data_IF_091227516203
#
_entry.id   IF_091227516203
#
_cell.length_a   1.000
_cell.length_b   1.000
_cell.length_c   1.000
_cell.angle_alpha   90.00
_cell.angle_beta   90.00
_cell.angle_gamma   90.00
#
_symmetry.space_group_name_H-M   'P 1'
#
loop_
_entity.id
_entity.type
_entity.pdbx_description
1 polymer ?
#
# COMPACT_ATOMS: atom_id res chain seq x y z
N UNK A 1 63.82 -71.69 -3.35
CA UNK A 1 62.71 -72.63 -3.50
C UNK A 1 61.43 -72.31 -4.30
N UNK A 2 61.97 -72.83 -5.41
CA UNK A 2 61.04 -74.25 -6.23
C UNK A 2 59.63 -74.75 -5.85
N UNK A 3 58.72 -74.54 -7.16
CA UNK A 3 57.78 -75.19 -7.53
C UNK A 3 56.45 -74.29 -7.68
N UNK A 4 55.42 -74.52 -8.33
CA UNK A 4 55.09 -75.36 -9.41
C UNK A 4 53.76 -75.07 -10.40
N UNK A 5 53.99 -75.51 -11.58
CA UNK A 5 53.59 -75.30 -12.86
C UNK A 5 51.86 -75.48 -12.74
N UNK A 6 51.31 -75.15 -13.46
CA UNK A 6 49.86 -76.00 -14.15
C UNK A 6 49.12 -75.08 -14.76
N UNK A 7 49.62 -75.05 -16.41
CA UNK A 7 49.28 -75.60 -17.58
C UNK A 7 47.51 -75.82 -17.69
N UNK A 8 47.52 -74.53 -18.84
CA UNK A 8 45.80 -74.41 -20.05
C UNK A 8 45.17 -74.96 -19.48
N UNK A 9 44.27 -74.70 -21.03
CA UNK A 9 42.96 -74.90 -21.29
C UNK A 9 41.48 -74.28 -20.38
N UNK A 10 40.51 -73.47 -20.70
CA UNK A 10 39.95 -73.53 -22.31
C UNK A 10 38.75 -72.37 -22.66
N UNK A 11 38.42 -72.04 -23.87
CA UNK A 11 37.36 -71.68 -24.12
C UNK A 11 36.52 -72.20 -24.20
N UNK A 12 35.07 -71.92 -24.37
CA UNK A 12 34.13 -72.71 -24.71
C UNK A 12 32.95 -71.73 -25.31
N UNK A 13 32.90 -71.40 -26.59
CA UNK A 13 32.06 -69.98 -27.31
C UNK A 13 30.83 -71.66 -27.21
N UNK A 14 29.80 -71.18 -27.19
CA UNK A 14 28.13 -71.77 -27.25
C UNK A 14 27.64 -70.94 -26.39
N UNK A 15 26.16 -70.54 -26.66
CA UNK A 15 25.27 -70.33 -27.78
C UNK A 15 23.92 -69.49 -27.56
N UNK A 16 23.41 -69.08 -28.27
CA UNK A 16 22.46 -67.67 -28.00
C UNK A 16 21.12 -68.45 -27.70
N UNK A 17 20.73 -67.73 -26.93
CA UNK A 17 19.17 -67.79 -26.63
C UNK A 17 18.67 -66.52 -26.06
N UNK A 18 18.62 -65.74 -27.36
CA UNK A 18 17.78 -64.54 -26.95
C UNK A 18 16.52 -64.84 -26.09
N UNK A 19 16.35 -64.31 -24.91
CA UNK A 19 15.19 -63.71 -23.95
C UNK A 19 14.46 -63.03 -24.70
N UNK A 20 13.13 -63.37 -24.79
CA UNK A 20 12.31 -62.61 -25.51
C UNK A 20 12.42 -60.96 -24.65
N UNK A 21 12.40 -60.01 -25.62
CA UNK A 21 12.06 -58.65 -24.85
C UNK A 21 10.48 -58.52 -24.53
N UNK A 22 10.16 -59.49 -23.32
CA UNK A 22 8.75 -58.99 -22.77
C UNK A 22 8.82 -57.25 -22.42
N UNK A 23 8.15 -56.43 -23.03
CA UNK A 23 7.50 -55.52 -22.82
C UNK A 23 7.68 -55.41 -21.23
N UNK A 24 8.05 -54.46 -20.80
CA UNK A 24 7.75 -53.99 -19.52
C UNK A 24 6.14 -53.37 -19.41
N UNK A 25 5.41 -54.85 -18.77
CA UNK A 25 3.68 -54.26 -18.42
C UNK A 25 4.09 -52.96 -18.15
N UNK A 26 2.90 -52.14 -19.12
CA UNK A 26 2.67 -50.37 -19.21
C UNK A 26 1.97 -50.64 -17.56
N UNK A 27 2.19 -49.95 -16.75
CA UNK A 27 1.77 -49.70 -15.32
C UNK A 27 1.22 -48.10 -16.10
N UNK A 28 -0.28 -48.35 -15.99
CA UNK A 28 -1.33 -47.13 -16.39
C UNK A 28 -1.04 -46.50 -15.04
N UNK A 29 -0.43 -45.38 -14.63
CA UNK A 29 -0.19 -44.67 -12.99
C UNK A 29 -1.96 -44.47 -12.99
N UNK A 30 -2.53 -45.59 -12.10
CA UNK A 30 -3.42 -45.23 -11.02
C UNK A 30 -3.34 -44.12 -10.59
N UNK A 31 -3.55 -42.58 -11.37
CA UNK A 31 -3.98 -41.67 -10.39
C UNK A 31 -4.91 -42.23 -9.78
N UNK A 32 -5.02 -42.90 -8.74
CA UNK A 32 -5.74 -42.71 -7.67
C UNK A 32 -6.15 -40.92 -7.21
N UNK A 33 -6.35 -40.51 -7.37
CA UNK A 33 -7.21 -39.32 -7.19
C UNK A 33 -8.08 -39.92 -6.07
N UNK A 34 -7.77 -40.48 -5.04
CA UNK A 34 -8.17 -39.82 -3.72
C UNK A 34 -7.74 -38.13 -3.57
N UNK A 35 -8.33 -37.83 -4.15
CA UNK A 35 -8.76 -36.11 -3.90
C UNK A 35 -9.79 -36.11 -2.77
N UNK A 36 -8.99 -37.05 -1.66
CA UNK A 36 -9.39 -36.63 -0.03
C UNK A 36 -9.48 -35.19 -0.19
N UNK A 37 -11.36 -34.88 -0.88
CA UNK A 37 -11.67 -33.26 -0.62
C UNK A 37 -11.36 -33.42 0.86
N UNK A 38 -10.57 -32.84 1.31
CA UNK A 38 -10.04 -31.95 2.79
C UNK A 38 -11.08 -30.85 2.51
N UNK A 39 -12.48 -30.80 3.17
CA UNK A 39 -13.60 -30.21 2.80
C UNK A 39 -12.33 -28.65 3.66
N UNK A 40 -11.83 -27.79 3.15
CA UNK A 40 -11.12 -26.95 3.87
C UNK A 40 -12.47 -26.06 3.79
N UNK A 41 -12.96 -26.13 5.13
CA UNK A 41 -14.24 -25.09 5.10
C UNK A 41 -13.99 -23.61 5.33
N UNK A 42 -14.22 -23.04 3.71
CA UNK A 42 -13.80 -21.98 3.61
C UNK A 42 -13.73 -20.41 4.40
N UNK A 43 -14.50 -21.10 5.30
CA UNK A 43 -15.30 -20.03 6.77
C UNK A 43 -13.73 -19.60 7.67
N UNK A 44 -12.65 -20.61 7.84
CA UNK A 44 -11.37 -20.72 8.83
C UNK A 44 -10.40 -19.80 7.55
N UNK A 45 -10.39 -20.24 6.56
CA UNK A 45 -9.34 -18.95 6.31
C UNK A 45 -10.49 -17.37 5.85
N UNK A 46 -11.59 -17.32 6.16
CA UNK A 46 -12.53 -15.87 5.81
C UNK A 46 -11.89 -15.28 7.23
N UNK A 47 -12.20 -16.12 8.23
CA UNK A 47 -11.83 -15.48 10.19
C UNK A 47 -10.66 -15.50 10.15
N UNK A 48 -9.56 -16.28 9.78
CA UNK A 48 -8.41 -15.99 9.65
C UNK A 48 -7.86 -14.03 8.89
N UNK A 49 -8.57 -14.21 7.70
CA UNK A 49 -7.94 -13.11 6.50
C UNK A 49 -9.04 -11.81 7.04
N UNK A 50 -10.33 -11.94 7.89
CA UNK A 50 -10.85 -10.95 8.39
C UNK A 50 -10.23 -10.33 9.31
N UNK A 51 -9.45 -10.93 10.39
CA UNK A 51 -8.74 -10.87 11.58
C UNK A 51 -7.74 -9.53 11.14
N UNK A 52 -7.06 -9.74 10.31
CA UNK A 52 -5.30 -9.51 9.84
C UNK A 52 -5.93 -8.03 9.29
N UNK A 53 -7.22 -8.46 8.10
CA UNK A 53 -7.59 -7.47 7.59
C UNK A 53 -8.46 -6.41 8.53
N UNK A 54 -8.88 -7.26 9.57
CA UNK A 54 -9.33 -5.33 10.49
C UNK A 54 -8.14 -5.14 11.26
N UNK A 55 -7.15 -5.86 11.48
CA UNK A 55 -5.96 -5.32 12.53
C UNK A 55 -5.40 -4.31 11.62
N UNK A 56 -5.07 -4.66 10.63
CA UNK A 56 -4.14 -3.34 9.75
C UNK A 56 -5.49 -2.49 9.16
N UNK A 57 -6.42 -2.77 8.65
CA UNK A 57 -7.61 -1.79 8.29
C UNK A 57 -7.19 -0.88 9.68
N UNK A 58 -8.06 -1.22 10.90
CA UNK A 58 -7.88 -0.37 11.79
C UNK A 58 -6.81 0.47 12.75
N UNK A 59 -5.73 0.33 11.97
CA UNK A 59 -4.22 1.15 12.50
C UNK A 59 -4.00 1.74 11.30
N UNK A 60 -4.67 1.43 9.52
CA UNK A 60 -4.54 2.71 8.92
C UNK A 60 -5.17 3.69 8.46
N UNK A 61 -6.75 3.30 8.22
CA UNK A 61 -7.85 3.78 8.79
C UNK A 61 -8.06 4.93 9.68
N UNK A 62 -7.43 4.69 11.01
CA UNK A 62 -7.78 5.62 11.93
C UNK A 62 -7.87 6.91 11.49
N UNK A 63 -8.20 8.08 12.00
CA UNK A 63 -8.66 9.08 12.05
C UNK A 63 -6.90 10.14 12.28
N UNK A 64 -6.24 9.08 12.71
CA UNK A 64 -4.22 9.45 12.34
C UNK A 64 -3.75 9.53 11.43
N UNK A 65 -4.26 9.13 10.10
CA UNK A 65 -3.93 9.45 8.54
C UNK A 65 -3.90 10.74 7.92
N UNK A 66 -2.82 10.52 7.09
CA UNK A 66 -3.19 12.08 6.52
C UNK A 66 -4.15 12.36 5.75
N UNK A 67 -4.55 10.83 4.50
CA UNK A 67 -5.83 10.92 4.05
C UNK A 67 -7.03 11.88 4.56
N UNK A 68 -7.36 11.31 6.19
CA UNK A 68 -8.66 11.19 6.85
C UNK A 68 -8.44 12.85 6.75
N UNK A 69 -7.10 13.49 8.01
CA UNK A 69 -7.00 14.94 7.74
C UNK A 69 -7.16 15.75 6.43
N UNK A 70 -7.35 15.03 5.14
CA UNK A 70 -7.01 15.82 4.27
C UNK A 70 -8.58 16.48 4.14
N UNK A 71 -9.17 15.03 3.73
CA UNK A 71 -10.95 15.26 3.57
C UNK A 71 -11.34 15.68 4.43
N UNK A 72 -11.39 15.72 5.79
CA UNK A 72 -11.75 16.38 7.09
C UNK A 72 -11.26 18.34 6.67
N UNK A 73 -10.31 18.72 6.65
CA UNK A 73 -9.87 20.03 6.29
C UNK A 73 -10.77 20.35 5.33
N UNK A 74 -11.02 19.68 4.04
CA UNK A 74 -11.49 20.13 3.20
C UNK A 74 -13.23 20.59 3.52
N UNK A 75 -13.57 19.80 3.91
CA UNK A 75 -15.06 19.50 4.28
C UNK A 75 -15.26 21.12 5.50
N UNK A 76 -14.46 21.01 6.40
CA UNK A 76 -14.05 22.31 7.19
C UNK A 76 -14.27 23.47 6.53
N UNK A 77 -13.19 23.64 5.13
CA UNK A 77 -12.98 25.14 4.36
C UNK A 77 -14.28 25.54 3.33
N UNK A 78 -15.20 24.04 3.14
CA UNK A 78 -16.57 24.34 2.66
C UNK A 78 -17.35 24.44 3.25
N UNK A 79 -17.40 24.35 4.91
CA UNK A 79 -18.53 24.95 5.97
C UNK A 79 -18.12 26.72 6.17
N UNK A 80 -16.96 26.74 5.42
CA UNK A 80 -16.50 28.27 6.02
C UNK A 80 -17.05 29.49 5.20
N UNK A 81 -17.89 30.26 5.09
CA UNK A 81 -19.09 31.03 4.54
C UNK A 81 -18.22 32.13 3.66
N UNK A 82 -16.75 32.57 4.23
CA UNK A 82 -15.83 33.42 3.81
C UNK A 82 -14.88 32.94 2.67
N UNK A 83 -14.29 31.44 3.32
CA UNK A 83 -13.86 31.02 2.01
C UNK A 83 -14.49 30.78 0.47
N UNK A 84 -15.79 30.08 1.39
CA UNK A 84 -16.96 30.00 -0.33
C UNK A 84 -17.30 31.17 -0.95
N UNK A 85 -17.51 32.15 -0.46
CA UNK A 85 -17.47 33.69 -0.76
C UNK A 85 -16.11 34.02 -2.18
N UNK A 86 -14.73 33.83 -1.62
CA UNK A 86 -13.60 33.81 -2.23
C UNK A 86 -13.35 33.07 -3.66
N UNK A 87 -13.54 31.59 -3.38
CA UNK A 87 -13.10 30.81 -4.00
C UNK A 87 -14.47 30.22 -4.73
N UNK A 88 -16.00 30.49 -4.66
CA UNK A 88 -17.11 30.18 -4.94
C UNK A 88 -17.46 28.48 -4.79
N UNK A 89 -18.62 28.02 -5.33
CA UNK A 89 -18.52 26.57 -5.23
C UNK A 89 -18.57 26.26 -6.68
N UNK A 90 -18.13 24.78 -6.83
CA UNK A 90 -17.84 23.69 -6.03
C UNK A 90 -16.06 23.92 -5.94
N UNK A 91 -15.74 23.68 -4.67
CA UNK A 91 -14.12 24.07 -4.26
C UNK A 91 -13.65 22.26 -4.37
N UNK A 92 -12.77 22.04 -4.89
CA UNK A 92 -11.71 20.93 -5.13
C UNK A 92 -10.60 21.14 -4.14
N UNK A 93 -10.22 20.14 -3.73
CA UNK A 93 -8.84 20.04 -2.99
C UNK A 93 -7.88 19.16 -4.05
N UNK A 94 -6.53 19.05 -4.19
CA UNK A 94 -5.65 18.88 -4.50
C UNK A 94 -4.17 19.06 -4.60
N UNK A 95 -3.31 17.79 -4.78
CA UNK A 95 -2.12 17.89 -4.18
C UNK A 95 -0.82 18.59 -5.04
N UNK A 96 0.49 18.94 -4.80
CA UNK A 96 1.11 19.66 -5.27
C UNK A 96 1.15 20.09 -6.99
N UNK A 97 0.40 21.09 -7.65
CA UNK A 97 0.92 21.04 -9.12
C UNK A 97 2.03 20.96 -9.82
N UNK A 98 2.33 19.74 -10.73
CA UNK A 98 3.23 19.26 -11.16
C UNK A 98 3.32 20.45 -12.62
N UNK A 99 4.62 21.07 -12.48
CA UNK A 99 4.67 21.85 -14.29
C UNK A 99 5.07 20.50 -15.26
N UNK A 100 5.09 19.40 -14.70
CA UNK A 100 4.94 18.33 -16.35
C UNK A 100 3.85 18.00 -16.30
N UNK A 101 2.95 17.96 -17.71
CA UNK A 101 1.77 17.53 -17.88
C UNK A 101 1.78 15.64 -17.58
N UNK A 102 2.89 15.47 -18.18
CA UNK A 102 2.71 13.65 -18.18
C UNK A 102 2.93 13.09 -16.60
N UNK A 103 2.89 14.65 -15.42
CA UNK A 103 2.50 13.89 -14.15
C UNK A 103 1.03 14.24 -13.55
N UNK A 104 0.23 13.06 -13.98
CA UNK A 104 -0.84 13.51 -13.48
C UNK A 104 -1.93 13.09 -12.49
N UNK A 105 -0.99 12.07 -11.72
CA UNK A 105 -1.09 12.30 -10.07
C UNK A 105 -0.52 13.70 -9.29
N UNK A 106 -1.49 14.30 -8.36
CA UNK A 106 -0.87 15.37 -7.77
C UNK A 106 -1.12 14.52 -6.49
N UNK A 107 0.05 14.43 -5.56
CA UNK A 107 0.46 14.12 -4.25
C UNK A 107 -0.13 15.21 -3.96
N UNK A 108 -0.75 14.67 -2.74
CA UNK A 108 -0.57 15.71 -1.15
C UNK A 108 0.76 15.18 -0.58
N UNK A 109 1.30 16.64 0.10
CA UNK A 109 2.61 16.69 0.57
C UNK A 109 2.12 17.05 2.32
N UNK A 110 2.41 15.64 2.99
CA UNK A 110 2.38 15.82 4.30
C UNK A 110 3.96 15.17 4.88
N UNK A 111 3.91 15.87 6.18
CA UNK A 111 5.40 16.01 6.57
C UNK A 111 4.89 15.94 8.06
N UNK A 112 6.06 14.83 8.91
CA UNK A 112 5.72 14.69 10.38
C UNK A 112 7.53 15.14 10.89
N UNK A 113 6.98 16.31 11.73
CA UNK A 113 8.78 16.87 12.02
C UNK A 113 8.49 16.18 13.62
N UNK A 114 9.46 15.82 14.30
CA UNK A 114 9.55 15.97 15.84
C UNK A 114 10.43 17.34 16.10
N UNK A 115 9.42 18.23 17.40
CA UNK A 115 9.96 19.38 17.95
C UNK A 115 11.09 19.07 19.16
N UNK A 116 11.56 20.14 19.32
CA UNK A 116 12.64 19.92 20.57
C UNK A 116 12.16 19.36 21.69
N UNK A 117 10.80 19.45 22.06
CA UNK A 117 9.75 18.76 23.13
C UNK A 117 9.45 17.72 22.98
N UNK A 118 9.41 16.87 21.90
CA UNK A 118 9.43 15.08 21.78
C UNK A 118 7.66 15.53 21.00
N UNK A 119 7.13 16.61 20.76
CA UNK A 119 6.35 16.67 20.45
C UNK A 119 6.09 16.38 18.51
N UNK A 120 5.40 15.66 18.22
CA UNK A 120 5.14 15.67 16.68
C UNK A 120 4.36 16.11 16.41
N UNK A 121 4.51 17.11 14.96
CA UNK A 121 4.01 18.00 14.42
C UNK A 121 3.72 17.50 13.04
N UNK A 122 2.30 17.39 12.77
CA UNK A 122 2.26 17.22 11.09
C UNK A 122 2.07 18.17 9.96
N UNK A 123 2.92 18.81 9.10
CA UNK A 123 2.74 19.68 8.39
C UNK A 123 1.73 19.18 7.07
N UNK A 124 1.05 19.82 6.90
CA UNK A 124 0.24 19.41 5.38
C UNK A 124 0.30 20.42 4.54
N UNK A 125 0.41 20.43 3.12
CA UNK A 125 0.30 21.53 2.20
C UNK A 125 -0.85 20.61 1.20
N UNK A 126 -1.59 21.69 0.59
CA UNK A 126 -2.20 21.39 -0.64
C UNK A 126 -2.91 22.57 -1.16
N UNK A 127 -3.80 22.28 -2.08
CA UNK A 127 -4.27 23.17 -2.96
C UNK A 127 -5.66 23.05 -3.32
N UNK A 128 -6.37 24.04 -3.29
CA UNK A 128 -7.80 24.19 -3.16
C UNK A 128 -7.91 25.38 -4.74
N UNK A 129 -9.40 25.08 -5.65
CA UNK A 129 -9.86 25.35 -6.37
C UNK A 129 -10.82 25.66 -6.53
N UNK A 130 -11.43 27.11 -6.86
CA UNK A 130 -13.16 27.02 -7.08
C UNK A 130 -13.10 27.60 -8.81
N UNK A 131 -14.57 27.95 -8.56
CA UNK A 131 -14.99 28.75 -9.56
C UNK A 131 -13.83 30.37 -9.87
N UNK A 132 -13.89 30.85 -9.18
CA UNK A 132 -13.29 32.36 -9.17
C UNK A 132 -11.62 32.52 -8.40
N UNK A 133 -11.44 31.36 -7.58
CA UNK A 133 -10.14 31.50 -7.33
C UNK A 133 -9.79 30.32 -7.46
N UNK A 134 -8.20 29.88 -6.99
CA UNK A 134 -7.18 29.21 -6.16
C UNK A 134 -6.58 29.18 -4.30
N UNK A 135 -6.46 28.59 -4.12
CA UNK A 135 -5.75 29.02 -2.62
C UNK A 135 -4.83 27.81 -2.69
N UNK A 136 -3.60 27.93 -1.53
CA UNK A 136 -3.00 26.99 -1.11
C UNK A 136 -3.37 26.49 0.29
N UNK A 137 -3.38 26.17 0.87
CA UNK A 137 -4.11 25.96 2.26
C UNK A 137 -2.67 25.01 2.83
N UNK A 138 -2.43 25.28 4.21
CA UNK A 138 -1.15 24.85 4.97
C UNK A 138 -1.62 24.73 6.19
N UNK A 139 -1.76 23.88 7.14
CA UNK A 139 -2.37 23.54 8.22
C UNK A 139 -0.86 22.97 9.35
N UNK A 140 -1.07 23.03 10.55
CA UNK A 140 0.20 22.12 11.22
C UNK A 140 -0.98 21.78 12.35
N UNK A 141 -0.89 20.34 12.31
CA UNK A 141 -1.28 19.46 13.51
C UNK A 141 -0.33 19.14 14.38
N UNK A 142 -0.75 19.24 15.81
CA UNK A 142 0.34 18.84 16.80
C UNK A 142 -0.36 17.37 17.48
N UNK A 143 0.28 16.51 17.70
CA UNK A 143 -0.37 15.12 18.68
C UNK A 143 -0.30 15.66 20.10
N UNK A 144 -1.85 15.15 20.86
CA UNK A 144 -1.56 15.40 21.80
C UNK A 144 -1.16 14.11 22.69
N UNK A 145 -0.99 13.81 24.28
CA UNK A 145 -0.70 12.91 25.02
C UNK A 145 -1.93 11.60 24.79
N UNK A 146 -3.23 12.07 24.49
CA UNK A 146 -4.11 10.81 23.49
C UNK A 146 -3.97 10.04 22.11
N UNK A 147 -2.70 10.64 21.70
CA UNK A 147 -2.23 10.24 20.30
C UNK A 147 -3.22 10.64 19.03
N UNK A 148 -3.91 11.87 19.51
CA UNK A 148 -4.65 12.12 18.69
C UNK A 148 -4.05 13.11 18.02
N UNK A 149 -4.84 13.70 16.75
CA UNK A 149 -3.96 15.36 16.06
C UNK A 149 -5.50 16.30 16.36
N UNK A 150 -4.30 17.31 16.49
CA UNK A 150 -5.56 18.89 16.92
C UNK A 150 -4.65 19.75 16.15
N UNK A 151 -5.93 20.37 14.99
CA UNK A 151 -5.19 22.01 14.41
C UNK A 151 -4.41 22.52 15.49
N UNK A 152 -3.39 23.16 14.93
CA UNK A 152 -2.87 24.26 15.48
C UNK A 152 -2.99 25.22 14.27
N UNK A 153 -2.84 25.09 13.44
CA UNK A 153 -2.96 26.31 12.32
C UNK A 153 -3.65 25.48 11.35
N UNK A 154 -4.52 26.26 10.47
CA UNK A 154 -5.41 26.12 10.08
C UNK A 154 -5.56 27.42 9.02
N UNK A 155 -4.78 27.28 7.81
CA UNK A 155 -5.37 28.82 7.12
C UNK A 155 -5.14 28.28 5.11
N UNK A 156 -6.22 29.14 4.92
CA UNK A 156 -5.87 29.09 2.94
C UNK A 156 -4.94 30.41 2.75
N UNK A 157 -4.23 30.32 2.36
CA UNK A 157 -3.49 31.67 1.25
C UNK A 157 -4.19 31.85 0.26
N UNK A 158 -4.90 32.92 -0.09
CA UNK A 158 -5.67 33.04 -1.37
C UNK A 158 -4.87 34.16 -2.37
N UNK A 159 -3.88 34.07 -3.68
CA UNK A 159 -3.74 34.78 -4.64
C UNK A 159 -4.42 36.24 -5.11
N UNK A 160 -4.13 36.97 -4.98
CA UNK A 160 -5.28 38.69 -5.36
C UNK A 160 -4.37 38.03 -6.85
N UNK A 161 -5.53 38.95 -7.39
CA UNK A 161 -4.57 39.13 -8.87
C UNK A 161 -4.49 40.49 -8.95
N UNK A 162 -3.51 40.21 -8.48
CA UNK A 162 -2.80 41.82 -8.88
C UNK A 162 -2.49 42.62 -7.49
N UNK A 163 -3.34 42.28 -6.76
CA UNK A 163 -3.72 42.62 -5.36
C UNK A 163 -2.01 41.74 -4.05
N UNK A 164 -2.18 41.90 -3.25
CA UNK A 164 -1.56 41.18 -2.31
C UNK A 164 -2.47 39.83 -1.89
N UNK A 165 -2.35 38.55 -1.66
CA UNK A 165 -2.55 37.72 -0.53
C UNK A 165 -3.04 38.07 0.50
N UNK A 166 -4.05 37.15 0.47
CA UNK A 166 -5.16 36.97 1.60
C UNK A 166 -5.04 35.86 2.20
N UNK A 167 -5.17 35.70 3.35
CA UNK A 167 -4.35 34.64 4.49
C UNK A 167 -5.91 34.93 5.27
N UNK A 168 -6.60 33.50 5.10
CA UNK A 168 -7.66 33.19 6.00
C UNK A 168 -7.44 32.44 6.68
N UNK A 169 -7.71 32.58 8.22
CA UNK A 169 -7.51 31.65 9.29
C UNK A 169 -8.81 30.68 9.35
N UNK A 170 -8.96 29.14 9.83
CA UNK A 170 -10.19 28.55 10.18
C UNK A 170 -10.15 28.50 11.72
N UNK A 171 -8.63 27.87 12.22
CA UNK A 171 -8.48 27.99 13.73
C UNK A 171 -7.15 28.44 13.77
N UNK A 172 -6.95 29.17 15.15
CA UNK A 172 -5.39 29.35 15.49
C UNK A 172 -5.16 29.15 17.02
N UNK A 173 -5.02 28.20 17.62
CA UNK A 173 -4.71 27.98 18.79
C UNK A 173 -3.33 28.45 19.58
#
# INVERSE_FOLDING_TARGET
MLRSLSTLRLIPKSTTCCRPFSTPARQVPKKTNAIGVQTVKPWTGVTLTSAIVYYIGSELFGSQSATSIFSDTVDRIRSHEELVAVLGEPIKGHGEPSRNSRRRNRRITSQVVEDHNNEPHLFMKFYVEGPENQGTVKLEMVKNDKKKWEYKTLYVDVPGHGYNSRRIYLERK
#
